data_IF_193084354068
#
_entry.id   IF_193084354068
#
_cell.length_a   1.000
_cell.length_b   1.000
_cell.length_c   1.000
_cell.angle_alpha   90.00
_cell.angle_beta   90.00
_cell.angle_gamma   90.00
#
_symmetry.space_group_name_H-M   'P 1'
#
loop_
_entity.id
_entity.type
_entity.pdbx_description
1 polymer ?
#
# COMPACT_ATOMS: atom_id res chain seq x y z
N UNK A 1 -38.23 7.25 -1.35
CA UNK A 1 -36.55 7.38 -2.91
C UNK A 1 -37.76 6.93 -4.26
N UNK A 2 -37.62 7.63 -5.32
CA UNK A 2 -38.08 6.78 -6.39
C UNK A 2 -36.97 7.03 -7.65
N UNK A 3 -36.46 5.91 -8.00
CA UNK A 3 -35.21 5.65 -9.02
C UNK A 3 -35.74 5.57 -10.65
N UNK A 4 -35.22 6.35 -11.39
CA UNK A 4 -34.99 6.41 -12.62
C UNK A 4 -34.43 5.89 -13.38
N UNK A 5 -34.56 4.31 -14.17
CA UNK A 5 -33.71 3.45 -14.88
C UNK A 5 -33.64 3.10 -16.54
N UNK A 6 -33.29 2.55 -16.98
CA UNK A 6 -32.98 1.81 -18.13
C UNK A 6 -32.83 0.88 -18.43
N UNK A 7 -33.74 -0.28 -17.76
CA UNK A 7 -33.42 -1.78 -18.37
C UNK A 7 -34.24 -2.37 -16.60
N UNK A 8 -34.51 -3.63 -16.35
CA UNK A 8 -34.98 -4.16 -15.33
C UNK A 8 -33.82 -4.29 -14.01
N UNK A 9 -32.90 -4.94 -14.41
CA UNK A 9 -32.03 -5.05 -13.68
C UNK A 9 -30.95 -3.94 -13.01
N UNK A 10 -31.00 -2.18 -13.94
CA UNK A 10 -30.08 -1.74 -13.42
C UNK A 10 -30.65 -1.05 -11.73
N UNK A 11 -31.59 -1.36 -11.29
CA UNK A 11 -31.52 -0.99 -10.04
C UNK A 11 -31.44 -2.70 -9.15
N UNK A 12 -30.64 -3.80 -9.47
CA UNK A 12 -30.71 -4.44 -8.66
C UNK A 12 -30.20 -4.45 -7.67
N UNK A 13 -29.84 -4.75 -6.30
CA UNK A 13 -29.55 -4.95 -5.09
C UNK A 13 -29.30 -3.29 -4.51
N UNK A 14 -30.34 -2.88 -4.97
CA UNK A 14 -30.14 -1.55 -4.82
C UNK A 14 -30.88 -1.43 -2.95
N UNK A 15 -30.56 -0.39 -2.08
CA UNK A 15 -30.37 -0.29 -0.41
C UNK A 15 -31.79 0.03 0.04
N UNK A 16 -32.67 0.56 -0.89
CA UNK A 16 -33.86 0.75 -0.52
C UNK A 16 -35.07 -0.10 -0.89
N UNK A 17 -34.53 -1.02 -1.41
CA UNK A 17 -35.73 -2.15 -1.02
C UNK A 17 -35.35 -3.57 -1.08
N UNK A 18 -35.63 -4.95 -0.55
CA UNK A 18 -35.61 -5.79 -0.41
C UNK A 18 -35.61 -6.74 -1.78
N UNK A 19 -34.09 -7.65 -1.41
CA UNK A 19 -33.77 -8.10 -3.17
C UNK A 19 -35.05 -8.88 -3.51
N UNK A 20 -35.44 -8.81 -4.89
CA UNK A 20 -36.24 -9.87 -5.40
C UNK A 20 -35.60 -11.10 -5.36
N UNK A 21 -36.50 -12.04 -5.52
CA UNK A 21 -35.82 -13.57 -5.72
C UNK A 21 -35.00 -13.78 -6.64
N UNK A 22 -35.49 -13.66 -7.56
CA UNK A 22 -34.91 -14.44 -8.68
C UNK A 22 -33.27 -13.42 -9.36
N UNK A 23 -33.17 -12.38 -8.55
CA UNK A 23 -32.30 -11.80 -8.59
C UNK A 23 -30.86 -12.05 -7.28
N UNK A 24 -32.10 -12.42 -6.19
CA UNK A 24 -31.15 -13.11 -4.93
C UNK A 24 -31.04 -14.33 -5.30
N UNK A 25 -30.96 -15.36 -6.12
CA UNK A 25 -31.19 -16.59 -6.79
C UNK A 25 -29.56 -16.54 -8.02
N UNK A 26 -29.80 -15.51 -8.82
CA UNK A 26 -29.08 -15.18 -9.33
C UNK A 26 -27.03 -15.13 -8.26
N UNK A 27 -27.61 -13.79 -7.84
CA UNK A 27 -26.47 -13.92 -6.71
C UNK A 27 -25.85 -14.61 -6.22
N UNK A 28 -26.54 -15.43 -5.48
CA UNK A 28 -26.71 -16.64 -4.58
C UNK A 28 -25.68 -17.44 -5.74
N UNK A 29 -26.02 -18.12 -7.10
CA UNK A 29 -25.66 -19.09 -8.15
C UNK A 29 -24.09 -18.52 -8.17
N UNK A 30 -24.22 -17.39 -8.06
CA UNK A 30 -21.96 -16.46 -8.68
C UNK A 30 -21.77 -16.85 -7.22
N UNK A 31 -21.87 -16.64 -6.08
CA UNK A 31 -21.39 -16.72 -4.79
C UNK A 31 -20.94 -17.84 -4.85
N UNK A 32 -22.00 -19.11 -4.86
CA UNK A 32 -21.54 -20.61 -4.65
C UNK A 32 -20.51 -21.31 -5.62
N UNK A 33 -20.28 -20.47 -7.07
CA UNK A 33 -19.68 -20.84 -7.32
C UNK A 33 -18.00 -20.42 -7.43
N UNK A 34 -18.17 -19.12 -6.97
CA UNK A 34 -16.81 -18.61 -6.66
C UNK A 34 -16.32 -18.72 -5.37
N UNK A 35 -17.44 -19.38 -4.46
CA UNK A 35 -16.61 -20.56 -3.27
C UNK A 35 -16.10 -21.87 -3.98
N UNK A 36 -16.72 -22.62 -4.49
CA UNK A 36 -16.81 -23.52 -4.73
C UNK A 36 -14.90 -23.33 -5.65
N UNK A 37 -14.75 -22.41 -6.88
CA UNK A 37 -13.28 -21.90 -7.40
C UNK A 37 -12.41 -21.69 -6.15
N UNK A 38 -12.56 -20.80 -5.10
CA UNK A 38 -12.29 -20.79 -4.14
C UNK A 38 -11.63 -21.91 -3.44
N UNK A 39 -12.17 -22.97 -3.13
CA UNK A 39 -12.05 -24.03 -2.22
C UNK A 39 -10.96 -25.03 -3.24
N UNK A 40 -11.69 -25.46 -4.59
CA UNK A 40 -10.53 -26.30 -5.03
C UNK A 40 -9.19 -25.73 -5.36
N UNK A 41 -8.70 -24.04 -5.56
CA UNK A 41 -7.46 -23.33 -5.18
C UNK A 41 -6.90 -24.01 -4.31
N UNK A 42 -7.66 -23.45 -3.01
CA UNK A 42 -7.20 -24.23 -1.58
C UNK A 42 -6.72 -25.57 -1.93
N UNK A 43 -7.20 -26.30 -1.60
CA UNK A 43 -6.95 -27.43 -2.27
C UNK A 43 -5.90 -27.71 -2.94
N UNK A 44 -5.81 -27.50 -3.64
CA UNK A 44 -4.15 -27.14 -4.46
C UNK A 44 -3.31 -26.57 -4.36
N UNK A 45 -3.34 -25.53 -3.27
CA UNK A 45 -1.98 -25.13 -3.16
C UNK A 45 -1.91 -25.26 -1.74
N UNK A 46 -2.18 -26.36 -1.14
CA UNK A 46 -2.39 -27.22 0.52
C UNK A 46 -1.74 -28.46 -0.04
N UNK A 47 -1.51 -28.59 -1.17
CA UNK A 47 -0.30 -30.18 -1.81
C UNK A 47 -0.94 -31.49 -0.84
N UNK A 48 -2.66 -31.67 -0.83
CA UNK A 48 -2.94 -32.55 0.29
C UNK A 48 -2.91 -32.93 1.38
N UNK A 49 -2.54 -31.65 2.39
CA UNK A 49 -3.05 -30.82 3.52
C UNK A 49 -4.46 -30.78 4.09
N UNK A 50 -4.56 -30.27 2.78
CA UNK A 50 -6.38 -29.90 2.95
C UNK A 50 -6.99 -30.44 1.47
N UNK A 51 -8.57 -30.68 1.66
CA UNK A 51 -9.12 -31.13 0.85
C UNK A 51 -9.79 -30.30 0.10
N UNK A 52 -10.80 -29.99 -1.00
CA UNK A 52 -11.97 -28.87 -1.43
C UNK A 52 -12.94 -28.90 -0.33
N UNK A 53 -13.53 -30.30 -0.17
CA UNK A 53 -14.66 -30.63 0.59
C UNK A 53 -13.99 -30.01 2.10
N UNK A 54 -13.27 -30.49 3.25
CA UNK A 54 -12.94 -30.00 4.12
C UNK A 54 -12.46 -28.22 4.05
N UNK A 55 -12.11 -27.67 2.96
CA UNK A 55 -11.79 -26.04 2.78
C UNK A 55 -13.32 -25.59 3.01
N UNK A 56 -14.63 -25.93 2.46
CA UNK A 56 -15.73 -25.78 1.99
C UNK A 56 -16.40 -25.83 3.47
N UNK A 57 -16.11 -27.26 4.06
CA UNK A 57 -16.34 -27.43 5.55
C UNK A 57 -16.39 -26.28 6.88
N UNK A 58 -15.17 -25.47 6.22
CA UNK A 58 -15.07 -24.73 7.21
C UNK A 58 -15.78 -23.16 7.54
N UNK A 59 -16.64 -22.81 6.62
CA UNK A 59 -17.60 -22.38 6.64
C UNK A 59 -17.18 -21.28 6.70
N UNK A 60 -16.15 -20.60 6.08
CA UNK A 60 -15.34 -19.34 6.11
C UNK A 60 -15.45 -18.70 7.81
N UNK A 61 -15.29 -19.66 8.55
CA UNK A 61 -14.92 -19.33 9.92
C UNK A 61 -13.37 -18.64 10.16
N UNK A 62 -13.25 -18.15 11.10
CA UNK A 62 -12.00 -17.18 11.36
C UNK A 62 -10.65 -18.59 12.02
N UNK A 63 -9.68 -18.54 11.88
CA UNK A 63 -9.05 -19.88 12.69
C UNK A 63 -7.57 -19.22 13.47
N UNK A 64 -7.61 -18.95 14.26
CA UNK A 64 -6.03 -18.49 14.80
C UNK A 64 -5.17 -19.84 14.77
N UNK A 65 -3.88 -19.08 14.89
CA UNK A 65 -2.85 -19.80 15.50
C UNK A 65 -2.71 -21.52 15.36
N UNK A 66 -2.80 -22.34 16.67
CA UNK A 66 -2.91 -23.58 16.58
C UNK A 66 -4.01 -24.24 15.86
N UNK A 67 -5.59 -23.60 15.82
CA UNK A 67 -6.26 -23.86 15.18
C UNK A 67 -6.36 -24.18 13.69
N UNK A 68 -5.68 -23.32 13.06
CA UNK A 68 -5.27 -22.75 11.89
C UNK A 68 -4.03 -24.30 11.40
N UNK A 69 -3.30 -24.63 12.07
CA UNK A 69 -2.18 -25.76 11.16
C UNK A 69 -3.13 -27.42 12.19
N UNK A 70 -3.88 -27.11 12.63
CA UNK A 70 -5.09 -28.40 13.26
C UNK A 70 -6.09 -28.55 11.64
N UNK A 71 -6.88 -27.28 11.11
CA UNK A 71 -7.52 -27.32 10.29
C UNK A 71 -6.62 -27.60 8.82
N UNK A 72 -5.33 -27.86 8.71
CA UNK A 72 -4.66 -27.94 7.17
C UNK A 72 -4.65 -26.71 6.99
N UNK A 73 -5.28 -25.47 7.28
CA UNK A 73 -4.80 -24.57 7.05
C UNK A 73 -4.04 -23.19 6.79
N UNK A 74 -2.74 -23.72 7.93
CA UNK A 74 -1.25 -23.37 8.01
C UNK A 74 -0.49 -24.64 8.14
N UNK A 75 0.93 -24.38 7.71
CA UNK A 75 2.02 -25.60 8.35
C UNK A 75 2.31 -25.48 9.78
N UNK A 76 2.45 -24.57 10.19
CA UNK A 76 3.34 -24.49 11.40
C UNK A 76 3.26 -22.87 11.81
N UNK A 77 3.26 -22.75 13.58
CA UNK A 77 3.37 -21.50 13.80
C UNK A 77 4.89 -20.90 14.36
N UNK A 78 5.44 -20.11 13.96
CA UNK A 78 7.13 -19.72 14.30
C UNK A 78 7.53 -18.24 13.85
N UNK A 79 8.05 -17.77 15.16
CA UNK A 79 8.70 -16.58 14.70
C UNK A 79 9.26 -16.13 13.57
N UNK A 80 9.37 -15.25 13.25
CA UNK A 80 9.87 -14.30 11.85
C UNK A 80 11.48 -15.17 11.98
N UNK A 81 12.23 -14.69 12.97
CA UNK A 81 13.35 -14.62 12.62
C UNK A 81 13.87 -16.50 12.31
N UNK A 82 13.79 -17.41 13.49
CA UNK A 82 13.35 -18.62 13.17
C UNK A 82 12.92 -18.94 11.69
N UNK A 83 11.72 -18.73 10.82
CA UNK A 83 11.60 -19.20 10.43
C UNK A 83 12.19 -18.76 8.82
N UNK A 84 12.85 -16.85 8.70
CA UNK A 84 13.87 -16.91 7.74
C UNK A 84 15.07 -17.65 8.00
N UNK A 85 15.49 -18.36 9.21
CA UNK A 85 15.95 -18.86 9.28
C UNK A 85 16.02 -20.41 8.77
N UNK A 86 15.19 -20.77 9.28
CA UNK A 86 14.63 -22.26 8.37
C UNK A 86 14.24 -22.19 6.50
N UNK A 87 13.80 -21.14 5.96
CA UNK A 87 13.73 -20.65 4.85
C UNK A 87 15.35 -20.40 4.15
N UNK A 88 15.92 -19.72 4.57
CA UNK A 88 17.53 -19.64 4.18
C UNK A 88 17.94 -21.05 3.65
N UNK A 89 18.00 -22.05 4.54
CA UNK A 89 18.67 -23.21 4.94
C UNK A 89 18.04 -24.35 4.06
N UNK A 90 16.25 -24.26 3.46
CA UNK A 90 16.04 -24.97 2.62
C UNK A 90 16.33 -24.37 1.12
N UNK A 91 16.92 -23.25 0.98
CA UNK A 91 17.53 -22.72 -0.60
C UNK A 91 18.91 -22.90 -0.75
N UNK A 92 19.54 -23.31 0.63
CA UNK A 92 20.91 -23.82 0.63
C UNK A 92 21.08 -24.89 0.57
N UNK A 93 20.20 -25.97 0.72
CA UNK A 93 20.27 -27.60 0.62
C UNK A 93 20.36 -27.60 -0.82
N UNK A 94 21.80 -28.31 -1.38
CA UNK A 94 22.37 -29.01 -2.37
C UNK A 94 20.44 -29.39 -2.90
N UNK A 95 20.45 -29.29 -4.40
CA UNK A 95 19.26 -30.06 -4.47
C UNK A 95 20.16 -31.25 -5.18
N UNK A 96 18.83 -32.71 -4.90
CA UNK A 96 19.51 -33.87 -5.66
C UNK A 96 18.93 -34.13 -7.25
N UNK A 97 18.78 -33.03 -7.89
CA UNK A 97 18.78 -32.74 -9.34
C UNK A 97 19.98 -32.18 -9.54
N UNK A 98 21.12 -31.38 -8.70
CA UNK A 98 21.88 -30.49 -9.65
C UNK A 98 23.10 -31.33 -9.57
N UNK A 99 23.23 -32.87 -9.39
CA UNK A 99 23.92 -33.98 -9.96
C UNK A 99 23.70 -34.52 -11.10
N UNK A 100 22.65 -34.12 -11.92
CA UNK A 100 22.34 -34.99 -13.64
C UNK A 100 23.41 -34.10 -14.36
N UNK A 101 24.52 -35.09 -14.87
CA UNK A 101 25.21 -34.66 -16.04
C UNK A 101 24.22 -33.95 -17.35
N UNK A 102 24.45 -32.76 -17.78
CA UNK A 102 23.91 -32.13 -18.80
C UNK A 102 23.87 -32.33 -20.44
N UNK A 103 22.94 -33.46 -20.52
CA UNK A 103 22.91 -33.79 -22.17
C UNK A 103 23.14 -32.33 -22.88
N UNK A 104 24.56 -32.47 -23.64
CA UNK A 104 24.40 -31.67 -24.64
C UNK A 104 24.16 -31.98 -25.76
N UNK A 105 23.43 -31.26 -26.64
CA UNK A 105 22.63 -32.10 -27.87
C UNK A 105 23.36 -31.06 -28.98
N UNK A 106 24.23 -31.82 -29.61
CA UNK A 106 25.20 -31.19 -30.84
C UNK A 106 24.07 -30.22 -31.91
N UNK A 107 24.12 -28.88 -31.90
CA UNK A 107 23.15 -28.40 -32.70
C UNK A 107 23.96 -28.40 -34.40
N UNK A 108 23.31 -28.81 -35.69
CA UNK A 108 23.97 -29.09 -36.94
C UNK A 108 23.81 -27.94 -37.20
N UNK A 109 25.43 -27.35 -37.79
CA UNK A 109 25.80 -25.86 -38.00
C UNK A 109 24.72 -25.81 -39.59
N UNK A 110 23.49 -24.66 -39.13
CA UNK A 110 23.38 -24.42 -40.63
C UNK A 110 23.65 -23.54 -41.28
N UNK A 111 24.01 -23.99 -42.61
CA UNK A 111 25.01 -23.44 -43.77
C UNK A 111 24.35 -22.02 -44.37
N UNK A 112 25.56 -20.79 -43.87
CA UNK A 112 24.71 -19.87 -44.56
C UNK A 112 24.41 -19.96 -46.09
N UNK A 113 23.65 -19.17 -46.82
CA UNK A 113 23.17 -19.36 -47.87
C UNK A 113 22.56 -17.60 -48.15
N UNK A 114 23.69 -16.45 -48.70
CA UNK A 114 22.98 -15.26 -48.71
C UNK A 114 22.57 -15.91 -50.26
N UNK A 115 21.63 -14.87 -50.63
CA UNK A 115 21.28 -14.40 -51.95
C UNK A 115 20.12 -13.18 -51.52
N UNK A 116 20.81 -11.50 -51.76
CA UNK A 116 20.28 -10.79 -52.15
C UNK A 116 19.69 -10.69 -53.48
N UNK A 117 18.42 -10.57 -53.65
CA UNK A 117 17.82 -10.46 -54.77
C UNK A 117 16.53 -8.98 -54.67
N UNK A 118 16.70 -7.80 -54.37
CA UNK A 118 15.98 -6.98 -54.63
C UNK A 118 14.98 -7.42 -55.42
N UNK A 119 13.42 -7.03 -55.85
CA UNK A 119 12.49 -6.57 -56.42
C UNK A 119 11.34 -5.75 -55.57
N UNK A 120 10.86 -4.90 -55.85
CA UNK A 120 10.28 -3.68 -54.67
C UNK A 120 8.61 -4.14 -54.87
N UNK A 121 7.88 -3.44 -54.08
CA UNK A 121 6.62 -3.05 -53.32
C UNK A 121 5.49 -3.85 -53.88
N UNK A 122 4.47 -3.69 -52.95
CA UNK A 122 3.33 -3.46 -52.43
C UNK A 122 2.78 -3.69 -51.28
N UNK A 123 3.12 -2.80 -50.38
CA UNK A 123 2.07 -1.95 -49.12
C UNK A 123 1.39 -2.95 -48.26
N UNK A 124 1.61 -2.97 -46.79
CA UNK A 124 0.45 -2.74 -45.80
C UNK A 124 0.10 -4.02 -45.11
N UNK A 125 0.39 -4.02 -44.03
CA UNK A 125 -0.04 -4.53 -42.83
C UNK A 125 0.47 -4.16 -41.67
N UNK A 126 0.31 -3.06 -40.92
CA UNK A 126 0.59 -3.10 -39.74
C UNK A 126 -0.11 -3.99 -38.77
N UNK A 127 0.86 -4.49 -38.18
CA UNK A 127 1.30 -5.15 -36.27
C UNK A 127 1.98 -4.85 -35.88
N UNK A 128 1.73 -3.82 -34.57
CA UNK A 128 2.55 -3.29 -33.61
C UNK A 128 2.17 -4.52 -32.27
N UNK A 129 3.47 -4.94 -31.71
CA UNK A 129 3.36 -4.82 -30.63
C UNK A 129 4.67 -4.82 -30.27
N UNK A 130 5.19 -3.82 -29.18
CA UNK A 130 6.16 -3.97 -28.07
C UNK A 130 7.53 -3.79 -28.42
N UNK A 131 8.46 -2.81 -28.40
CA UNK A 131 9.44 -2.91 -27.86
C UNK A 131 10.14 -1.37 -27.15
N UNK A 132 10.79 -1.55 -26.09
CA UNK A 132 11.82 -0.48 -25.39
C UNK A 132 12.65 0.51 -25.90
N UNK A 133 12.47 1.59 -25.30
CA UNK A 133 13.59 2.62 -25.16
C UNK A 133 13.83 3.37 -23.83
N UNK A 134 15.14 2.83 -23.69
CA UNK A 134 16.03 3.66 -22.79
C UNK A 134 17.16 4.14 -23.28
N UNK A 135 17.92 5.35 -23.31
CA UNK A 135 18.17 6.38 -23.44
C UNK A 135 18.21 7.71 -23.90
N UNK A 136 18.13 8.83 -23.39
CA UNK A 136 19.70 8.80 -23.22
C UNK A 136 19.93 10.31 -22.19
N UNK A 137 20.70 10.64 -21.46
CA UNK A 137 21.42 12.15 -21.33
C UNK A 137 22.78 11.61 -20.20
N UNK A 138 24.28 11.76 -20.66
CA UNK A 138 25.06 11.20 -19.62
C UNK A 138 25.29 13.38 -19.86
N UNK A 139 26.95 12.88 -18.98
CA UNK A 139 27.46 14.17 -18.40
C UNK A 139 27.32 15.25 -17.31
N UNK A 140 27.89 14.96 -16.39
CA UNK A 140 29.77 15.44 -16.31
C UNK A 140 30.22 14.77 -15.29
N UNK A 141 31.38 14.33 -15.95
CA UNK A 141 33.33 14.70 -15.15
C UNK A 141 33.07 14.74 -13.49
N UNK A 142 34.08 13.78 -12.89
CA UNK A 142 35.49 13.78 -12.61
C UNK A 142 35.96 12.31 -11.72
N UNK A 143 36.67 11.57 -11.87
CA UNK A 143 37.59 10.64 -11.28
C UNK A 143 38.59 11.49 -10.44
N UNK A 144 39.91 11.54 -10.07
CA UNK A 144 40.04 9.65 -9.39
C UNK A 144 40.60 9.80 -7.62
N UNK A 145 40.91 8.68 -6.98
CA UNK A 145 41.19 7.22 -7.28
C UNK A 145 41.64 6.73 -6.07
N UNK A 146 41.52 5.81 -5.30
CA UNK A 146 42.12 4.57 -4.69
C UNK A 146 41.84 4.86 -3.06
N UNK A 147 41.84 4.37 -2.35
CA UNK A 147 42.35 3.15 -1.42
C UNK A 147 41.76 1.94 -0.91
N UNK A 148 42.43 1.06 -1.22
CA UNK A 148 42.27 -0.06 -0.44
C UNK A 148 41.99 -0.22 1.36
N UNK A 149 41.53 -1.10 1.72
CA UNK A 149 41.71 -2.23 3.22
C UNK A 149 41.93 -1.55 4.57
N UNK A 150 41.44 -2.91 5.27
CA UNK A 150 42.35 -3.26 6.92
C UNK A 150 41.31 -2.32 8.24
N UNK A 151 40.54 -3.60 8.54
CA UNK A 151 40.20 -3.72 10.11
C UNK A 151 42.07 -3.75 10.63
N UNK A 152 41.75 -3.03 12.10
CA UNK A 152 42.46 -3.81 13.38
C UNK A 152 42.31 -2.73 14.55
N UNK A 153 42.02 -3.66 15.43
CA UNK A 153 41.90 -3.69 16.88
C UNK A 153 43.38 -2.63 17.46
N UNK A 154 43.43 -2.19 18.52
CA UNK A 154 44.30 -1.89 19.61
C UNK A 154 43.97 -1.17 20.62
N UNK A 155 44.43 -1.97 21.75
CA UNK A 155 43.98 -1.53 23.51
C UNK A 155 44.67 -0.12 23.65
N UNK A 156 44.81 0.41 24.69
CA UNK A 156 45.69 1.26 25.52
C UNK A 156 45.05 1.40 27.03
N UNK A 157 45.45 1.43 27.93
CA UNK A 157 45.60 1.44 29.34
C UNK A 157 45.72 2.49 29.84
N UNK A 158 45.11 3.53 31.19
CA UNK A 158 45.47 4.01 32.32
C UNK A 158 46.05 5.19 32.30
N UNK A 159 45.61 6.32 33.03
CA UNK A 159 45.91 7.10 33.99
C UNK A 159 45.60 8.58 34.57
N UNK A 160 45.14 8.91 35.37
CA UNK A 160 44.89 10.12 36.37
C UNK A 160 45.09 11.10 35.91
N UNK A 161 44.32 12.37 36.39
CA UNK A 161 44.98 13.33 37.28
C UNK A 161 43.98 14.42 37.51
N UNK A 162 43.47 14.84 37.91
CA UNK A 162 42.64 15.96 38.46
C UNK A 162 43.34 17.77 38.66
N UNK A 163 42.68 18.81 38.10
CA UNK A 163 42.48 19.45 38.46
C UNK A 163 41.03 21.10 39.01
N UNK A 164 40.31 21.06 39.81
CA UNK A 164 39.94 22.11 40.78
C UNK A 164 38.25 23.28 39.89
N UNK A 165 37.85 23.02 40.93
CA UNK A 165 36.52 23.71 41.28
C UNK A 165 36.37 25.18 41.39
N UNK A 166 35.36 26.37 41.44
CA UNK A 166 34.87 26.40 42.86
C UNK A 166 33.31 26.56 42.53
N UNK A 167 32.85 26.16 43.93
CA UNK A 167 31.40 26.09 44.27
C UNK A 167 31.23 27.71 44.60
N UNK A 168 29.95 28.36 44.47
CA UNK A 168 29.00 27.95 45.96
C UNK A 168 27.44 27.57 45.16
N UNK A 169 26.22 27.37 45.70
CA UNK A 169 26.00 26.51 47.22
C UNK A 169 24.89 26.09 46.93
N UNK A 170 24.61 24.92 47.58
CA UNK A 170 23.36 24.47 48.08
C UNK A 170 22.46 23.76 46.90
N UNK A 171 22.19 22.79 46.91
CA UNK A 171 21.33 21.96 46.76
C UNK A 171 22.10 20.24 46.64
N UNK A 172 21.29 19.05 47.39
CA UNK A 172 21.41 18.12 47.43
C UNK A 172 21.67 17.61 46.19
N UNK A 173 22.86 16.53 46.35
CA UNK A 173 22.93 15.88 44.51
C UNK A 173 22.11 14.84 44.05
N UNK A 174 21.56 14.40 45.33
CA UNK A 174 20.20 13.21 44.47
C UNK A 174 19.07 13.83 44.17
N UNK A 175 18.70 15.06 44.14
CA UNK A 175 17.37 16.06 43.44
C UNK A 175 17.91 16.51 42.35
N UNK A 176 19.17 16.32 41.94
CA UNK A 176 19.84 16.63 40.54
C UNK A 176 19.66 15.88 39.26
N UNK A 177 20.15 15.03 40.00
CA UNK A 177 20.02 13.63 39.19
C UNK A 177 18.43 13.03 39.09
N UNK A 178 17.86 13.03 39.48
CA UNK A 178 16.48 12.77 40.12
C UNK A 178 15.97 13.82 38.68
N UNK A 179 15.99 15.11 39.10
CA UNK A 179 15.80 16.30 37.93
C UNK A 179 16.26 16.25 36.52
N UNK A 180 16.82 15.70 36.51
CA UNK A 180 17.37 15.33 35.16
C UNK A 180 17.16 13.97 34.40
N UNK A 181 16.61 13.11 35.09
CA UNK A 181 16.28 12.28 34.76
C UNK A 181 14.82 12.62 34.11
N UNK A 182 13.80 13.22 34.85
CA UNK A 182 12.85 14.10 34.75
C UNK A 182 12.20 14.77 33.29
N UNK A 183 13.74 15.21 33.10
CA UNK A 183 13.99 16.33 31.94
C UNK A 183 13.90 15.47 30.57
N UNK A 184 14.78 14.18 30.68
CA UNK A 184 14.94 13.39 29.94
C UNK A 184 13.83 12.98 29.56
N UNK A 185 13.33 12.38 30.42
CA UNK A 185 11.77 11.72 30.21
C UNK A 185 10.68 11.95 29.92
N UNK A 186 10.13 13.48 29.95
CA UNK A 186 9.47 14.52 29.28
C UNK A 186 10.14 14.77 27.77
N UNK A 187 10.92 15.09 27.93
CA UNK A 187 11.87 15.16 26.38
C UNK A 187 11.68 13.95 25.61
N UNK A 188 11.07 12.63 25.99
CA UNK A 188 11.53 11.41 25.27
C UNK A 188 9.88 11.50 24.77
N UNK A 189 9.27 11.29 25.91
CA UNK A 189 7.05 11.86 25.87
C UNK A 189 7.24 13.12 24.50
N UNK A 190 7.51 13.91 24.93
CA UNK A 190 7.81 14.94 22.85
C UNK A 190 7.66 14.74 22.22
N UNK A 191 8.66 14.18 22.07
CA UNK A 191 9.22 13.41 20.58
C UNK A 191 8.73 12.27 19.93
N UNK A 192 7.81 11.34 20.91
CA UNK A 192 7.15 10.37 20.99
C UNK A 192 5.44 11.20 20.51
N UNK A 193 5.07 12.23 21.47
CA UNK A 193 3.50 12.82 21.09
C UNK A 193 3.86 13.02 19.78
N UNK A 194 4.83 13.84 19.09
CA UNK A 194 5.59 14.93 18.15
C UNK A 194 5.46 14.21 16.90
N UNK A 195 5.89 12.40 17.18
CA UNK A 195 6.02 11.74 15.91
C UNK A 195 4.92 11.14 15.76
N UNK A 196 3.89 10.89 16.62
CA UNK A 196 2.46 11.25 16.28
C UNK A 196 1.43 11.31 15.53
N UNK A 197 1.49 13.24 15.91
CA UNK A 197 0.93 13.90 15.61
C UNK A 197 1.48 14.27 13.74
N UNK A 198 2.60 13.74 13.63
CA UNK A 198 2.90 13.72 12.06
C UNK A 198 2.12 12.73 11.80
N UNK A 199 2.05 11.71 12.12
CA UNK A 199 1.12 10.74 11.36
C UNK A 199 -0.46 11.09 11.08
N UNK A 200 -0.96 11.97 11.73
CA UNK A 200 -2.10 12.52 11.91
C UNK A 200 -2.14 13.90 10.74
N UNK A 201 -0.98 14.19 10.59
CA UNK A 201 -0.91 15.21 9.54
C UNK A 201 -0.68 16.72 9.92
N UNK A 202 -0.64 16.65 11.34
CA UNK A 202 -0.03 18.17 12.24
C UNK A 202 1.26 18.12 12.38
N UNK A 203 1.83 19.42 11.86
CA UNK A 203 3.00 19.79 12.33
C UNK A 203 3.16 20.24 13.11
N UNK A 204 4.35 19.51 14.64
CA UNK A 204 4.66 20.16 15.60
C UNK A 204 6.13 20.15 15.63
N UNK A 205 6.71 21.47 15.79
CA UNK A 205 8.51 21.58 16.41
C UNK A 205 8.64 21.24 17.58
N UNK A 206 8.61 19.56 17.84
CA UNK A 206 9.64 19.19 19.02
C UNK A 206 10.56 20.30 19.78
N UNK A 207 11.72 21.04 19.37
CA UNK A 207 12.85 21.21 19.86
C UNK A 207 11.96 22.91 20.00
N UNK A 208 10.86 23.57 19.28
CA UNK A 208 10.32 24.77 20.31
C UNK A 208 9.55 24.35 21.54
N UNK A 209 8.98 23.28 21.13
CA UNK A 209 7.60 22.90 22.53
C UNK A 209 8.57 22.29 23.93
N UNK A 210 10.13 22.03 23.59
CA UNK A 210 10.98 21.73 24.55
C UNK A 210 11.40 22.76 25.33
N UNK A 211 11.76 23.98 24.60
CA UNK A 211 12.36 25.52 24.59
C UNK A 211 11.61 26.60 25.49
N UNK A 212 10.06 25.91 25.33
CA UNK A 212 9.16 26.54 25.41
C UNK A 212 9.36 26.10 26.99
N UNK A 213 9.24 24.93 27.43
CA UNK A 213 9.14 24.10 29.07
C UNK A 213 7.15 23.31 28.38
N UNK A 214 6.93 23.18 27.48
CA UNK A 214 5.34 22.85 27.38
C UNK A 214 5.62 21.56 27.97
N UNK A 215 4.29 21.22 28.88
CA UNK A 215 3.97 20.08 29.71
C UNK A 215 3.34 19.04 28.66
N UNK A 216 3.99 17.77 28.55
CA UNK A 216 3.92 16.55 27.91
C UNK A 216 2.35 16.80 27.21
N UNK A 217 1.43 16.72 28.69
CA UNK A 217 0.05 16.60 28.56
C UNK A 217 -0.87 17.89 27.87
N UNK A 218 -0.45 19.02 27.90
CA UNK A 218 -0.82 20.05 27.18
C UNK A 218 -0.69 20.30 25.55
N UNK A 219 0.57 19.10 25.38
CA UNK A 219 0.62 18.75 23.98
C UNK A 219 0.51 17.96 23.77
N UNK A 220 -0.83 16.97 23.82
CA UNK A 220 -1.49 15.81 23.20
C UNK A 220 -2.94 16.33 23.70
N UNK A 221 -3.12 17.16 24.55
CA UNK A 221 -4.97 18.00 24.40
C UNK A 221 -4.27 18.70 23.15
N UNK A 222 -3.33 19.92 22.99
CA UNK A 222 -3.31 20.21 21.04
C UNK A 222 -3.20 19.27 20.41
N UNK A 223 -2.91 18.57 20.18
CA UNK A 223 -2.56 17.58 18.83
C UNK A 223 -4.07 17.18 18.54
N UNK A 224 -4.79 16.67 19.76
CA UNK A 224 -6.39 15.71 19.72
C UNK A 224 -7.37 17.46 19.07
N UNK A 225 -7.31 18.69 19.82
CA UNK A 225 -8.37 19.31 19.70
C UNK A 225 -8.05 19.80 18.04
N UNK A 226 -6.58 19.69 17.38
CA UNK A 226 -6.24 20.06 16.09
C UNK A 226 -6.87 19.07 15.08
N UNK A 227 -6.39 17.56 15.31
CA UNK A 227 -7.04 16.51 14.58
C UNK A 227 -8.73 16.49 14.85
N UNK A 228 -9.53 16.82 15.75
CA UNK A 228 -11.19 16.88 15.61
C UNK A 228 -11.43 18.46 14.79
N UNK A 229 -10.44 19.11 14.78
CA UNK A 229 -10.79 19.93 13.97
C UNK A 229 -10.65 19.83 12.46
N UNK A 230 -9.72 19.11 12.35
CA UNK A 230 -9.37 18.69 10.64
C UNK A 230 -10.27 17.62 11.01
N UNK A 231 -10.91 16.82 11.02
CA UNK A 231 -11.86 16.08 10.91
C UNK A 231 -13.04 16.74 10.61
N UNK A 232 -13.41 17.50 11.34
CA UNK A 232 -14.73 18.00 11.45
C UNK A 232 -15.05 18.65 9.97
N UNK A 233 -13.66 19.81 9.46
CA UNK A 233 -13.80 20.67 8.17
C UNK A 233 -14.00 19.74 7.20
N UNK A 234 -13.86 18.09 7.12
CA UNK A 234 -13.78 17.50 6.18
C UNK A 234 -15.35 17.20 5.62
N UNK A 235 -16.12 17.30 6.23
CA UNK A 235 -17.31 16.97 6.31
C UNK A 235 -18.57 18.00 5.76
N UNK A 236 -17.90 18.82 5.74
CA UNK A 236 -18.65 20.33 5.07
C UNK A 236 -17.87 20.76 3.67
N UNK A 237 -18.18 19.43 2.83
CA UNK A 237 -18.48 19.70 1.14
C UNK A 237 -18.90 21.40 0.86
N UNK A 238 -18.88 22.51 1.40
CA UNK A 238 -19.52 24.03 0.87
C UNK A 238 -19.33 23.73 -0.58
N UNK A 239 -19.85 22.70 -1.52
CA UNK A 239 -20.13 23.12 -3.32
C UNK A 239 -20.26 24.58 -3.76
N UNK A 240 -19.73 25.57 -4.44
CA UNK A 240 -19.39 26.15 -4.85
C UNK A 240 -20.23 26.14 -5.81
N UNK A 241 -21.79 27.54 -6.27
CA UNK A 241 -22.22 27.22 -7.15
C UNK A 241 -21.64 27.00 -8.81
N UNK A 242 -21.88 25.94 -9.35
CA UNK A 242 -21.36 25.80 -10.46
C UNK A 242 -21.64 26.85 -11.87
N UNK A 243 -20.38 27.55 -11.98
CA UNK A 243 -20.71 28.54 -13.32
C UNK A 243 -21.30 28.24 -14.36
N UNK A 244 -21.77 26.76 -14.78
CA UNK A 244 -21.58 26.08 -16.51
C UNK A 244 -23.48 26.40 -16.37
N UNK A 245 -24.67 27.49 -16.07
CA UNK A 245 -25.64 27.34 -16.63
C UNK A 245 -24.97 28.45 -17.61
N UNK A 246 -25.32 28.71 -18.77
CA UNK A 246 -25.79 29.54 -19.83
C UNK A 246 -26.65 29.74 -19.31
N UNK A 247 -27.23 31.10 -18.69
CA UNK A 247 -28.55 31.83 -18.92
C UNK A 247 -29.62 31.17 -19.78
N UNK A 248 -30.47 30.90 -19.55
CA UNK A 248 -31.77 30.10 -19.99
C UNK A 248 -32.07 31.47 -22.02
N UNK A 249 -31.33 30.83 -22.54
CA UNK A 249 -32.60 31.38 -23.53
C UNK A 249 -33.52 30.13 -24.24
N UNK A 250 -34.51 30.20 -24.04
CA UNK A 250 -35.60 29.38 -24.68
C UNK A 250 -35.34 27.76 -24.92
N UNK A 251 -35.99 26.89 -24.58
CA UNK A 251 -35.21 25.90 -25.27
C UNK A 251 -36.19 25.35 -26.38
N UNK A 252 -35.96 24.61 -27.42
CA UNK A 252 -36.15 24.67 -28.43
C UNK A 252 -37.61 23.82 -28.93
N UNK A 253 -37.77 23.04 -27.74
CA UNK A 253 -38.78 22.36 -27.45
C UNK A 253 -40.35 23.24 -27.03
N UNK A 254 -39.91 24.21 -26.23
CA UNK A 254 -40.86 25.46 -25.78
C UNK A 254 -40.63 26.42 -26.94
N UNK A 255 -39.89 26.57 -27.55
CA UNK A 255 -40.08 27.32 -28.83
C UNK A 255 -40.83 26.72 -30.07
N UNK A 256 -40.61 25.11 -29.76
CA UNK A 256 -41.48 24.90 -31.15
C UNK A 256 -42.94 24.75 -30.90
N UNK A 257 -43.51 24.50 -29.68
CA UNK A 257 -44.80 24.66 -28.98
C UNK A 257 -45.56 26.06 -29.19
N UNK A 258 -45.02 26.86 -29.08
CA UNK A 258 -45.14 28.39 -28.81
C UNK A 258 -45.34 28.86 -30.47
N UNK A 259 -44.51 28.30 -31.66
CA UNK A 259 -44.82 28.51 -32.93
C UNK A 259 -45.61 27.69 -33.80
N UNK A 260 -46.30 26.05 -32.90
CA UNK A 260 -47.23 25.55 -33.36
C UNK A 260 -48.59 26.31 -32.55
N UNK A 261 -48.67 26.91 -31.47
CA UNK A 261 -49.50 27.44 -31.04
C UNK A 261 -49.99 28.65 -31.48
N UNK A 262 -49.14 29.50 -32.14
CA UNK A 262 -49.16 31.13 -32.58
C UNK A 262 -49.82 30.21 -34.11
N UNK A 263 -49.59 29.40 -34.91
CA UNK A 263 -49.80 29.13 -36.32
C UNK A 263 -51.85 28.46 -35.92
N UNK A 264 -51.91 27.71 -34.90
CA UNK A 264 -53.50 27.53 -34.45
C UNK A 264 -54.12 28.39 -34.56
N UNK A 265 -53.78 29.46 -34.14
CA UNK A 265 -54.73 30.96 -33.83
C UNK A 265 -55.04 31.94 -34.94
N UNK A 266 -54.72 30.85 -36.29
CA UNK A 266 -55.26 31.61 -37.67
C UNK A 266 -56.09 30.68 -38.35
N UNK A 267 -57.15 30.18 -37.65
CA UNK A 267 -58.28 29.56 -38.22
C UNK A 267 -59.39 30.01 -37.95
#
# INVERSE_FOLDING_TARGET
>A
VTMIHSGDHKVDGNPYAPLPESVRNDIQREIDALRFLFAETVAAGRAGRLSQDAALATEAATYRGPEAVAAGLADEIIDLSRGFARFRESLSAPSPTARLPRVTYPRPKEAAMSANRDIAEANTENTDAEDSVLHEAEQLSNAPDDIEEMLQEDTGTALDAAVASPTPAGTNPSNLAEISAQLRESAAEIAEITAQAGRLGIAIDAARALRDGTAPEALRRLVLDQASAAADARDIVAAPPSPVLPKSTESPIVAAAKKAASAGSRG
#
